data_IF_375323140736
#
_entry.id   IF_375323140736
#
_cell.length_a   1.000
_cell.length_b   1.000
_cell.length_c   1.000
_cell.angle_alpha   90.00
_cell.angle_beta   90.00
_cell.angle_gamma   90.00
#
_symmetry.space_group_name_H-M   'P 1'
#
loop_
_entity.id
_entity.type
_entity.pdbx_description
1 polymer ?
#
# COMPACT_ATOMS: atom_id res chain seq x y z
N UNK A 1 -7.39 -9.46 24.61
CA UNK A 1 -6.23 -8.59 24.63
C UNK A 1 -5.32 -7.37 23.78
N UNK A 2 -5.31 -8.12 22.60
CA UNK A 2 -4.55 -7.11 21.53
C UNK A 2 -5.49 -6.53 20.68
N UNK A 3 -6.44 -6.81 21.17
CA UNK A 3 -7.88 -6.56 19.79
C UNK A 3 -8.07 -4.89 20.55
N UNK A 4 -8.37 -5.03 21.81
CA UNK A 4 -8.88 -3.60 22.51
C UNK A 4 -7.73 -2.43 22.29
N UNK A 5 -6.62 -3.26 22.65
CA UNK A 5 -5.57 -1.96 22.63
C UNK A 5 -5.68 -1.04 20.79
N UNK A 6 -6.02 -1.38 19.52
CA UNK A 6 -5.82 -1.24 18.60
C UNK A 6 -7.41 -0.17 18.66
N UNK A 7 -8.63 -0.40 19.41
CA UNK A 7 -9.59 0.24 19.53
C UNK A 7 -8.97 1.62 19.65
N UNK A 8 -7.94 1.89 20.48
CA UNK A 8 -7.63 3.36 21.24
C UNK A 8 -6.92 3.81 19.55
N UNK A 9 -6.89 5.57 19.65
CA UNK A 9 -5.81 5.92 18.09
C UNK A 9 -5.04 6.62 19.31
N UNK A 10 -3.95 5.49 19.00
CA UNK A 10 -2.96 6.14 19.50
C UNK A 10 -1.46 5.91 19.06
N UNK A 11 -0.78 6.48 18.45
CA UNK A 11 0.57 6.17 17.82
C UNK A 11 1.41 4.82 18.02
N UNK A 12 1.38 4.79 19.69
CA UNK A 12 2.15 3.53 20.04
C UNK A 12 1.59 2.01 19.39
N UNK A 13 0.39 2.34 19.16
CA UNK A 13 -0.06 1.68 17.97
C UNK A 13 0.37 1.16 16.52
N UNK A 14 1.02 2.46 16.33
CA UNK A 14 1.74 2.09 14.66
C UNK A 14 2.98 0.54 15.40
N UNK A 15 3.92 1.13 16.58
CA UNK A 15 4.82 0.04 17.18
C UNK A 15 4.60 -1.24 16.94
N UNK A 16 2.94 -1.58 17.69
CA UNK A 16 2.59 -2.67 17.41
C UNK A 16 2.28 -3.90 15.90
N UNK A 17 1.60 -2.45 15.07
CA UNK A 17 1.26 -2.84 13.88
C UNK A 17 2.88 -3.20 13.12
N UNK A 18 3.88 -2.74 13.02
CA UNK A 18 4.95 -2.92 12.99
C UNK A 18 5.67 -4.71 13.23
N UNK A 19 5.51 -4.68 15.01
CA UNK A 19 5.59 -6.27 15.19
C UNK A 19 4.86 -7.30 14.47
N UNK A 20 3.39 -7.03 14.46
CA UNK A 20 2.54 -7.84 13.93
C UNK A 20 2.67 -8.22 12.35
N UNK A 21 3.01 -6.83 11.42
CA UNK A 21 3.62 -7.08 10.33
C UNK A 21 4.78 -7.77 10.00
N UNK A 22 5.42 -8.09 11.22
CA UNK A 22 7.07 -8.32 10.72
C UNK A 22 6.75 -9.56 11.32
N UNK A 23 6.15 -10.50 12.12
CA UNK A 23 5.99 -11.78 12.33
C UNK A 23 4.93 -12.45 11.57
N UNK A 24 4.14 -11.48 10.55
CA UNK A 24 3.25 -11.93 9.38
C UNK A 24 4.58 -12.50 8.47
N UNK A 25 4.88 -11.66 8.05
CA UNK A 25 6.01 -11.36 7.29
C UNK A 25 7.23 -12.95 7.20
N UNK A 26 7.38 -13.16 8.58
CA UNK A 26 8.41 -13.90 8.76
C UNK A 26 8.39 -15.11 8.25
N UNK A 27 6.80 -15.62 8.10
CA UNK A 27 6.09 -16.95 7.63
C UNK A 27 6.67 -17.07 6.32
N UNK A 28 6.93 -15.78 5.29
CA UNK A 28 7.60 -15.66 3.99
C UNK A 28 8.52 -16.07 4.16
N UNK A 29 9.55 -14.94 4.66
CA UNK A 29 11.20 -15.25 4.67
C UNK A 29 11.58 -17.24 4.96
N UNK A 30 10.42 -17.64 5.11
CA UNK A 30 11.21 -19.09 5.10
C UNK A 30 10.74 -19.69 4.05
N UNK A 31 10.00 -19.30 3.01
CA UNK A 31 9.59 -20.36 1.76
C UNK A 31 9.83 -18.90 0.91
N UNK A 32 11.08 -18.55 0.72
CA UNK A 32 11.09 -17.53 -0.92
C UNK A 32 11.92 -18.59 -1.87
N UNK A 33 11.09 -18.61 -2.62
CA UNK A 33 11.78 -19.19 -4.07
C UNK A 33 12.87 -18.09 -4.20
N UNK A 34 13.97 -18.75 -5.00
CA UNK A 34 15.70 -18.60 -5.07
C UNK A 34 15.52 -17.58 -6.40
N UNK A 35 15.03 -16.72 -7.02
CA UNK A 35 14.68 -15.81 -7.89
C UNK A 35 12.94 -14.95 -7.77
N UNK A 36 13.14 -14.09 -7.28
CA UNK A 36 12.70 -13.13 -7.51
C UNK A 36 12.61 -12.03 -8.59
N UNK A 37 12.49 -11.85 -9.94
CA UNK A 37 12.51 -11.00 -10.65
C UNK A 37 12.14 -10.07 -10.55
N UNK A 38 12.40 -8.81 -9.47
CA UNK A 38 11.40 -7.76 -9.14
C UNK A 38 11.19 -6.45 -10.09
N UNK A 39 10.20 -7.34 -11.05
CA UNK A 39 9.69 -6.78 -12.21
C UNK A 39 8.97 -5.12 -11.46
N UNK A 40 9.69 -4.11 -11.45
CA UNK A 40 9.12 -2.80 -10.40
C UNK A 40 7.72 -2.25 -12.25
N UNK A 41 8.01 -2.66 -13.51
CA UNK A 41 7.27 -2.13 -14.40
C UNK A 41 6.52 -3.72 -15.57
N UNK A 42 5.27 -3.35 -15.50
CA UNK A 42 5.45 -4.51 -16.94
C UNK A 42 5.62 -4.50 -17.90
N UNK A 43 6.30 -5.37 -18.71
CA UNK A 43 6.57 -5.48 -19.82
C UNK A 43 6.21 -4.56 -20.49
N UNK A 44 5.09 -3.60 -20.79
CA UNK A 44 4.56 -2.60 -21.61
C UNK A 44 5.47 -1.44 -21.17
N UNK A 45 5.79 -1.18 -20.07
CA UNK A 45 6.77 -0.10 -19.81
C UNK A 45 8.40 -0.45 -20.09
N UNK A 46 8.32 -1.33 -19.69
CA UNK A 46 9.85 -1.84 -20.11
C UNK A 46 10.36 -1.75 -21.57
N UNK A 47 9.14 -1.73 -22.71
CA UNK A 47 9.56 -1.74 -24.14
C UNK A 47 9.17 -0.15 -24.07
N UNK A 48 8.59 0.56 -23.52
CA UNK A 48 8.79 2.31 -23.65
C UNK A 48 10.19 3.14 -23.18
N UNK A 49 10.82 1.99 -22.04
CA UNK A 49 11.71 3.20 -21.33
C UNK A 49 13.28 2.72 -22.00
N UNK A 50 12.91 1.66 -22.85
CA UNK A 50 14.35 0.57 -22.88
C UNK A 50 15.13 0.35 -21.64
N UNK A 51 15.68 -0.91 -21.61
CA UNK A 51 16.62 -1.64 -20.75
C UNK A 51 15.30 -2.13 -20.05
N UNK A 52 15.28 -3.35 -19.57
CA UNK A 52 15.80 -4.18 -18.30
C UNK A 52 15.53 -4.11 -17.19
N UNK A 53 14.35 -3.55 -16.59
CA UNK A 53 14.46 -2.33 -15.53
C UNK A 53 14.49 -3.70 -14.32
N UNK A 54 14.87 -4.65 -14.17
CA UNK A 54 15.23 -5.83 -13.28
C UNK A 54 16.32 -4.84 -12.10
N UNK A 55 16.00 -4.06 -11.06
CA UNK A 55 16.24 -3.78 -10.17
C UNK A 55 16.93 -5.33 -9.27
N UNK A 56 18.34 -5.74 -9.99
CA UNK A 56 18.86 -6.63 -8.85
C UNK A 56 18.94 -6.60 -7.57
N UNK A 57 17.79 -6.29 -6.77
CA UNK A 57 17.76 -6.45 -5.14
C UNK A 57 18.20 -7.74 -4.57
N UNK A 58 18.86 -7.68 -3.37
CA UNK A 58 18.96 -8.80 -2.82
C UNK A 58 17.71 -9.18 -2.18
N UNK A 59 17.17 -10.50 -2.34
CA UNK A 59 15.61 -10.74 -1.74
C UNK A 59 15.22 -10.48 -0.23
N UNK A 60 15.96 -10.39 0.26
CA UNK A 60 15.81 -9.93 1.68
C UNK A 60 15.46 -8.36 2.13
N UNK A 61 16.47 -7.56 0.47
CA UNK A 61 16.07 -6.14 0.82
C UNK A 61 15.09 -5.53 0.46
N UNK A 62 14.67 -6.77 -0.85
CA UNK A 62 13.19 -6.58 -1.42
C UNK A 62 12.13 -6.45 -0.48
N UNK A 63 12.20 -7.76 0.37
CA UNK A 63 10.98 -8.06 1.34
C UNK A 63 10.78 -6.93 2.47
N UNK A 64 12.21 -6.35 2.91
CA UNK A 64 12.29 -5.07 3.95
C UNK A 64 11.64 -3.66 3.45
N UNK A 65 11.84 -3.42 1.72
CA UNK A 65 11.37 -2.48 1.59
C UNK A 65 9.92 -2.43 1.29
N UNK A 66 9.58 -3.81 1.05
CA UNK A 66 7.69 -4.37 0.49
C UNK A 66 7.22 -4.17 2.11
N UNK A 67 7.93 -4.21 3.28
CA UNK A 67 7.04 -4.20 4.75
C UNK A 67 6.92 -2.96 5.03
N UNK A 68 7.62 -1.58 4.80
CA UNK A 68 7.91 -0.79 4.95
C UNK A 68 6.59 -0.16 4.32
N UNK A 69 6.46 -0.41 2.90
CA UNK A 69 5.77 0.42 2.15
C UNK A 69 4.59 -0.05 2.85
N UNK A 70 4.14 -1.43 3.05
CA UNK A 70 3.19 -2.17 3.21
C UNK A 70 2.43 -1.50 4.30
N UNK A 71 3.44 -1.51 5.67
CA UNK A 71 2.90 -0.65 7.04
C UNK A 71 2.95 1.40 6.74
N UNK A 72 3.27 1.27 5.64
CA UNK A 72 2.93 3.21 5.43
C UNK A 72 1.85 2.98 4.82
N UNK A 73 1.02 2.34 3.26
CA UNK A 73 -0.18 2.04 3.26
C UNK A 73 -1.07 1.70 4.43
N UNK A 74 -0.77 0.82 5.44
CA UNK A 74 -1.90 0.02 6.21
C UNK A 74 -2.21 1.53 6.87
N UNK A 75 -0.95 2.29 7.44
CA UNK A 75 -1.38 3.41 8.18
C UNK A 75 -1.89 4.85 7.89
N UNK A 76 -1.69 5.09 6.46
CA UNK A 76 -2.45 5.97 5.40
C UNK A 76 -3.91 5.73 5.28
N UNK A 77 -4.25 4.51 5.04
CA UNK A 77 -5.86 3.90 4.91
C UNK A 77 -6.00 4.37 6.58
N UNK A 78 -5.76 3.69 7.52
CA UNK A 78 -6.06 4.30 8.83
C UNK A 78 -6.05 5.66 9.16
N UNK A 79 -5.79 6.36 8.56
CA UNK A 79 -5.81 7.86 8.72
C UNK A 79 -6.77 8.72 7.82
N UNK A 80 -6.94 8.07 6.75
CA UNK A 80 -8.25 8.24 5.84
C UNK A 80 -9.57 8.15 6.29
N UNK A 81 -9.66 6.60 6.75
CA UNK A 81 -10.96 5.89 7.53
C UNK A 81 -10.89 6.82 8.49
N UNK A 82 -10.21 7.23 9.51
CA UNK A 82 -10.31 8.52 10.37
C UNK A 82 -11.05 9.69 10.31
N UNK A 83 -10.09 10.26 9.06
CA UNK A 83 -10.05 11.96 9.34
C UNK A 83 -11.58 11.72 8.07
N UNK A 84 -12.24 11.03 7.46
CA UNK A 84 -13.00 11.22 6.47
C UNK A 84 -14.35 10.32 7.77
N UNK A 85 -13.95 10.28 8.53
CA UNK A 85 -14.99 9.45 9.78
C UNK A 85 -16.03 8.33 9.55
N UNK A 86 -15.10 7.53 8.45
CA UNK A 86 -16.21 6.36 7.77
C UNK A 86 -16.78 5.09 9.01
N UNK A 87 -15.93 5.03 9.71
CA UNK A 87 -16.33 4.09 10.64
C UNK A 87 -17.13 4.52 11.84
N UNK A 88 -17.15 6.07 12.27
CA UNK A 88 -18.26 6.59 13.27
C UNK A 88 -17.48 7.19 14.45
N UNK A 89 -16.06 6.25 14.44
CA UNK A 89 -15.25 6.32 15.51
C UNK A 89 -13.63 6.09 15.09
N UNK A 90 -12.16 7.00 15.64
CA UNK A 90 -11.38 6.15 15.09
C UNK A 90 -10.99 5.19 15.97
N UNK A 91 -10.15 4.37 15.53
CA UNK A 91 -9.65 3.24 15.14
C UNK A 91 -8.33 2.78 14.72
N UNK A 92 -7.43 2.09 15.34
CA UNK A 92 -6.88 1.62 14.20
C UNK A 92 -7.06 0.05 14.35
N UNK A 93 -8.30 -0.39 13.99
CA UNK A 93 -8.46 -1.52 13.54
C UNK A 93 -8.34 -2.15 11.81
N UNK A 94 -8.57 -0.80 11.05
CA UNK A 94 -8.24 -0.60 9.32
C UNK A 94 -6.92 -0.82 9.46
N UNK A 95 -6.30 -0.13 9.79
CA UNK A 95 -4.61 -0.70 9.78
C UNK A 95 -4.03 -2.33 9.82
N UNK A 96 -4.45 -2.54 10.89
CA UNK A 96 -4.44 -4.15 11.17
C UNK A 96 -5.24 -4.76 10.09
N UNK A 97 -5.97 -4.45 9.91
CA UNK A 97 -7.27 -5.59 8.37
C UNK A 97 -6.27 -5.50 7.74
N UNK A 98 -6.02 -4.18 7.18
CA UNK A 98 -5.20 -4.44 6.03
C UNK A 98 -4.15 -4.96 5.69
N UNK A 99 -3.11 -5.20 7.21
CA UNK A 99 -1.80 -5.66 7.16
C UNK A 99 -2.30 -7.12 7.26
N UNK A 100 -2.90 -7.47 7.75
CA UNK A 100 -3.80 -9.49 8.06
C UNK A 100 -3.94 -9.56 6.44
N UNK A 101 -4.73 -8.49 5.18
CA UNK A 101 -5.06 -8.92 4.84
C UNK A 101 -3.90 -9.02 3.45
N UNK A 102 -3.08 -7.81 3.21
CA UNK A 102 -1.88 -7.92 2.45
C UNK A 102 -0.72 -8.76 2.93
N UNK A 103 -0.28 -9.12 4.23
CA UNK A 103 -0.14 -10.49 4.44
C UNK A 103 -0.67 -12.05 3.80
N UNK A 104 -1.82 -12.15 3.48
CA UNK A 104 -2.70 -13.00 2.71
C UNK A 104 -1.80 -13.26 1.23
N UNK A 105 -1.30 -12.28 0.53
CA UNK A 105 -1.15 -12.16 -0.88
C UNK A 105 0.52 -11.81 -1.51
N UNK A 106 1.28 -13.15 -1.56
CA UNK A 106 2.27 -13.06 -2.06
C UNK A 106 2.39 -11.63 -3.10
N UNK A 107 2.11 -10.72 -3.87
CA UNK A 107 2.29 -10.06 -4.32
C UNK A 107 2.50 -8.29 -3.54
N UNK A 108 1.98 -8.82 -2.54
CA UNK A 108 1.89 -7.65 -1.36
C UNK A 108 3.24 -7.50 -0.50
N UNK A 109 3.90 -8.76 -0.57
CA UNK A 109 4.98 -9.23 0.07
C UNK A 109 6.14 -9.06 -0.77
N UNK A 110 6.39 -8.97 -2.04
CA UNK A 110 7.37 -8.41 -2.95
C UNK A 110 7.61 -7.17 -3.53
N UNK A 111 8.26 -6.40 -3.68
CA UNK A 111 8.31 -5.48 -4.88
C UNK A 111 7.89 -5.64 -5.94
N UNK A 112 6.86 -5.14 -5.95
CA UNK A 112 5.73 -5.37 -7.53
C UNK A 112 5.13 -4.15 -7.97
N UNK A 113 4.93 -4.21 -8.88
CA UNK A 113 4.02 -3.08 -9.69
C UNK A 113 2.65 -2.71 -8.91
N UNK A 114 2.25 -4.08 -8.68
CA UNK A 114 1.02 -4.35 -7.73
C UNK A 114 0.60 -3.83 -6.88
N UNK A 115 1.73 -3.55 -5.72
CA UNK A 115 2.00 -2.81 -4.54
C UNK A 115 2.16 -1.13 -4.96
N UNK A 116 2.75 -0.71 -5.59
CA UNK A 116 2.98 0.19 -5.98
C UNK A 116 1.09 0.99 -6.13
N UNK A 117 0.86 0.37 -7.10
CA UNK A 117 -0.73 0.73 -7.77
C UNK A 117 -1.66 0.54 -6.82
N UNK A 118 -1.28 0.20 -5.77
CA UNK A 118 -1.91 0.34 -4.31
C UNK A 118 -1.82 1.49 -3.63
N UNK A 119 -0.52 1.61 -3.45
CA UNK A 119 -0.19 3.08 -3.01
C UNK A 119 -1.49 3.98 -4.15
N UNK A 120 -0.97 4.00 -5.00
CA UNK A 120 -1.40 5.44 -5.75
C UNK A 120 -2.91 5.00 -5.66
N UNK A 121 -3.64 3.57 -5.50
CA UNK A 121 -5.65 3.53 -5.55
C UNK A 121 -5.60 3.99 -4.21
N UNK A 122 -5.03 4.00 -2.52
CA UNK A 122 -5.39 4.40 -1.59
C UNK A 122 -5.04 6.24 -1.78
N UNK A 123 -4.47 6.73 -2.20
CA UNK A 123 -4.57 8.02 -2.27
C UNK A 123 -5.30 8.63 -3.63
N UNK A 124 -5.65 7.93 -4.23
CA UNK A 124 -6.84 8.48 -4.96
C UNK A 124 -8.35 8.41 -3.96
N UNK A 125 -8.11 7.34 -3.50
CA UNK A 125 -9.33 6.79 -2.54
C UNK A 125 -9.17 8.13 -1.50
N UNK A 126 -8.56 9.07 -1.23
CA UNK A 126 -8.42 9.99 -0.47
C UNK A 126 -8.76 11.52 -1.16
N UNK A 127 -7.98 11.62 -1.88
CA UNK A 127 -8.93 12.50 -3.36
C UNK A 127 -10.08 12.71 -2.97
N UNK A 128 -10.57 11.49 -3.81
CA UNK A 128 -12.47 10.88 -3.57
C UNK A 128 -12.59 11.52 -2.81
N UNK A 129 -12.40 10.92 -1.75
CA UNK A 129 -13.31 11.76 -0.15
C UNK A 129 -13.41 12.95 0.25
N UNK A 130 -12.24 13.91 0.02
CA UNK A 130 -12.10 15.18 -0.14
C UNK A 130 -12.60 15.58 -1.01
N UNK A 131 -13.32 15.16 -2.23
CA UNK A 131 -14.44 15.72 -3.21
C UNK A 131 -15.44 16.45 -2.42
N UNK A 132 -16.12 15.21 -1.71
CA UNK A 132 -17.48 15.43 -1.01
C UNK A 132 -17.28 16.67 0.09
N UNK A 133 -16.46 16.95 0.91
CA UNK A 133 -16.19 18.14 1.54
C UNK A 133 -16.08 19.36 1.41
N UNK A 134 -15.27 19.62 -0.06
CA UNK A 134 -15.23 20.97 -0.56
C UNK A 134 -15.96 21.80 -1.67
N UNK A 135 -16.22 23.04 -1.82
CA UNK A 135 -16.49 23.86 -2.30
C UNK A 135 -16.45 23.75 -3.55
N UNK A 136 -14.78 24.04 -4.18
CA UNK A 136 -14.13 24.16 -4.92
C UNK A 136 -13.90 22.72 -5.67
N UNK A 137 -14.05 22.05 -6.16
CA UNK A 137 -13.38 20.28 -6.57
C UNK A 137 -12.81 20.58 -7.68
N UNK A 138 -12.86 21.48 -8.98
CA UNK A 138 -12.57 21.43 -9.89
C UNK A 138 -10.66 21.02 -9.66
N UNK A 139 -9.64 21.39 -9.08
CA UNK A 139 -8.59 21.68 -8.85
C UNK A 139 -8.08 19.66 -8.41
N UNK A 140 -8.97 19.60 -7.25
CA UNK A 140 -9.40 18.23 -6.72
C UNK A 140 -9.82 17.52 -8.04
N UNK A 141 -10.47 17.48 -8.93
CA UNK A 141 -11.01 16.47 -9.98
C UNK A 141 -9.77 16.46 -11.17
N UNK A 142 -9.10 17.49 -11.45
CA UNK A 142 -7.86 17.70 -12.12
C UNK A 142 -6.61 16.64 -11.53
N UNK A 143 -6.41 17.07 -9.97
CA UNK A 143 -5.46 15.79 -9.22
C UNK A 143 -6.06 14.66 -9.52
N UNK A 144 -6.92 14.12 -9.15
CA UNK A 144 -7.60 12.79 -9.38
C UNK A 144 -7.71 12.14 -10.82
N UNK A 145 -7.73 12.67 -12.10
CA UNK A 145 -7.55 12.89 -13.14
C UNK A 145 -6.20 12.41 -13.23
N UNK A 146 -4.99 13.05 -13.23
CA UNK A 146 -3.62 12.75 -13.40
C UNK A 146 -3.31 11.86 -12.56
N UNK A 147 -3.82 11.80 -11.58
CA UNK A 147 -3.61 10.21 -10.19
C UNK A 147 -4.01 9.18 -11.05
N UNK A 148 -5.11 9.23 -11.56
CA UNK A 148 -5.55 7.63 -12.52
C UNK A 148 -4.73 7.72 -13.72
N UNK A 149 -4.35 8.73 -14.62
CA UNK A 149 -3.63 8.68 -15.36
C UNK A 149 -1.76 7.79 -15.04
N UNK A 150 -1.97 8.37 -14.35
CA UNK A 150 -0.51 8.07 -13.96
C UNK A 150 -0.44 6.29 -13.51
N UNK A 151 -1.63 5.99 -12.70
CA UNK A 151 -1.75 4.67 -12.43
C UNK A 151 -1.81 4.20 -13.76
N UNK A 152 -2.56 3.63 -14.40
CA UNK A 152 -2.80 3.56 -15.99
C UNK A 152 -1.26 3.11 -16.67
N UNK A 153 -0.60 4.22 -16.37
CA UNK A 153 0.58 3.73 -17.04
C UNK A 153 1.45 3.27 -16.23
N UNK A 154 1.63 2.97 -15.03
CA UNK A 154 2.10 2.01 -14.74
C UNK A 154 1.81 0.25 -14.35
N UNK A 155 0.70 0.10 -14.74
CA UNK A 155 -0.12 -0.84 -14.35
C UNK A 155 -1.38 -0.57 -15.22
N UNK A 156 -1.45 -1.61 -16.67
CA UNK A 156 -2.23 -2.06 -17.45
C UNK A 156 -3.42 -1.78 -17.06
N UNK A 157 -3.92 -2.94 -15.82
CA UNK A 157 -4.89 -3.60 -15.26
C UNK A 157 -5.44 -2.88 -14.20
N UNK A 158 -4.76 -1.53 -14.15
CA UNK A 158 -4.97 -0.85 -12.84
C UNK A 158 -6.64 -0.18 -13.10
N UNK A 159 -7.71 -0.44 -13.88
CA UNK A 159 -9.60 -0.16 -14.35
C UNK A 159 -9.73 -1.75 -14.89
#
# INVERSE_FOLDING_TARGET
>A
MIISQFRNYSPINILFLSIVGFVLCLGIFLHLPDKLDSVIFEPALGNLLGENNLINLSPSTNVFITLILTISQATILNRITSHFNLLGKPSFLVALMYMTLASLFLPFLILSPTLICNFISIWMLSKLLSLYRQTDVKAEMFDLGMIVGIGSLIYFPFL
#
